data_IF_300442712722
#
_entry.id   IF_300442712722
#
_cell.length_a   1.000
_cell.length_b   1.000
_cell.length_c   1.000
_cell.angle_alpha   90.00
_cell.angle_beta   90.00
_cell.angle_gamma   90.00
#
_symmetry.space_group_name_H-M   'P 1'
#
loop_
_entity.id
_entity.type
_entity.pdbx_description
1 polymer ?
#
# COMPACT_ATOMS: atom_id res chain seq x y z
N UNK A 1 -0.57 -21.22 -0.60
CA UNK A 1 -1.85 -20.98 -1.53
C UNK A 1 -1.53 -20.38 -2.65
N UNK A 2 -0.77 -20.06 -3.32
CA UNK A 2 -0.42 -19.19 -4.01
C UNK A 2 -1.14 -19.87 -5.69
N UNK A 3 -0.88 -21.01 -6.03
CA UNK A 3 -0.84 -21.76 -7.35
C UNK A 3 -2.84 -21.82 -7.38
N UNK A 4 -2.71 -21.90 -6.47
CA UNK A 4 -4.64 -22.05 -6.01
C UNK A 4 -5.06 -20.89 -6.37
N UNK A 5 -4.66 -19.92 -5.58
CA UNK A 5 -5.69 -18.18 -6.16
C UNK A 5 -5.18 -18.01 -7.58
N UNK A 6 -3.88 -18.05 -7.95
CA UNK A 6 -3.86 -18.13 -9.46
C UNK A 6 -4.37 -18.50 -10.52
N UNK A 7 -4.90 -19.79 -10.11
CA UNK A 7 -5.42 -21.13 -11.02
C UNK A 7 -7.05 -20.21 -10.84
N UNK A 8 -7.86 -20.07 -9.36
CA UNK A 8 -8.35 -19.66 -9.66
C UNK A 8 -9.18 -18.03 -9.79
N UNK A 9 -8.35 -17.09 -9.98
CA UNK A 9 -8.56 -15.82 -10.47
C UNK A 9 -8.22 -16.24 -12.28
N UNK A 10 -7.41 -17.24 -12.94
CA UNK A 10 -7.11 -17.28 -14.31
C UNK A 10 -8.59 -17.81 -14.35
N UNK A 11 -9.13 -18.51 -13.88
CA UNK A 11 -10.56 -19.72 -13.96
C UNK A 11 -11.81 -18.41 -14.34
N UNK A 12 -11.90 -17.53 -13.43
CA UNK A 12 -13.10 -16.70 -12.94
C UNK A 12 -12.69 -15.69 -14.57
N UNK A 13 -11.51 -14.82 -14.53
CA UNK A 13 -11.33 -14.49 -16.11
C UNK A 13 -11.83 -15.08 -17.43
N UNK A 14 -11.39 -16.26 -16.92
CA UNK A 14 -11.33 -16.87 -18.26
C UNK A 14 -13.11 -17.03 -18.86
N UNK A 15 -13.67 -18.19 -17.66
CA UNK A 15 -15.08 -18.20 -17.83
C UNK A 15 -16.02 -16.78 -17.66
N UNK A 16 -16.05 -15.99 -17.38
CA UNK A 16 -16.31 -14.63 -17.35
C UNK A 16 -17.28 -14.19 -18.75
N UNK A 17 -16.12 -14.86 -20.07
CA UNK A 17 -16.27 -14.09 -21.50
C UNK A 17 -16.67 -12.89 -21.52
N UNK A 18 -15.87 -12.06 -20.93
CA UNK A 18 -15.58 -10.53 -20.67
C UNK A 18 -14.50 -9.79 -21.55
N UNK A 19 -13.18 -10.75 -21.42
CA UNK A 19 -12.06 -10.52 -21.51
C UNK A 19 -11.52 -11.78 -23.01
N UNK A 20 -11.04 -10.99 -23.54
CA UNK A 20 -10.14 -11.87 -24.55
C UNK A 20 -8.91 -12.76 -24.12
N UNK A 21 -8.61 -13.57 -25.31
CA UNK A 21 -7.63 -14.31 -24.56
C UNK A 21 -6.33 -13.61 -24.56
N UNK A 22 -6.24 -12.28 -25.33
CA UNK A 22 -5.09 -11.82 -25.45
C UNK A 22 -4.96 -10.78 -23.57
N UNK A 23 -6.08 -10.59 -23.67
CA UNK A 23 -6.38 -9.85 -22.31
C UNK A 23 -6.39 -10.72 -21.23
N UNK A 24 -6.88 -11.74 -21.13
CA UNK A 24 -6.20 -12.93 -20.24
C UNK A 24 -5.16 -13.33 -19.88
N UNK A 25 -4.07 -13.69 -21.09
CA UNK A 25 -2.75 -13.51 -20.80
C UNK A 25 -1.69 -12.55 -20.14
N UNK A 26 -2.29 -11.08 -20.47
CA UNK A 26 -2.13 -9.93 -19.83
C UNK A 26 -2.06 -9.79 -18.58
N UNK A 27 -3.63 -9.85 -18.02
CA UNK A 27 -3.80 -10.03 -16.72
C UNK A 27 -3.59 -10.98 -16.03
N UNK A 28 -3.19 -12.41 -16.13
CA UNK A 28 -2.84 -13.54 -15.27
C UNK A 28 -1.63 -13.80 -15.48
N UNK A 29 -0.85 -12.71 -16.52
CA UNK A 29 0.44 -13.34 -16.34
C UNK A 29 1.46 -13.47 -14.93
N UNK A 30 2.40 -14.61 -14.97
CA UNK A 30 3.43 -14.76 -13.64
C UNK A 30 3.58 -13.82 -12.88
N UNK A 31 4.48 -12.64 -14.09
CA UNK A 31 5.14 -11.62 -13.38
C UNK A 31 4.28 -10.51 -12.58
N UNK A 32 3.37 -10.32 -12.80
CA UNK A 32 2.00 -9.69 -12.14
C UNK A 32 1.80 -10.17 -11.13
N UNK A 33 1.70 -11.67 -10.67
CA UNK A 33 1.09 -12.64 -9.57
C UNK A 33 2.80 -12.25 -9.08
N UNK A 34 3.63 -12.59 -9.50
CA UNK A 34 5.04 -12.51 -8.34
C UNK A 34 4.62 -10.69 -7.88
N UNK A 35 4.64 -9.86 -8.13
CA UNK A 35 4.84 -8.84 -7.69
C UNK A 35 3.36 -8.52 -6.73
N UNK A 36 2.06 -9.32 -6.89
CA UNK A 36 1.20 -8.87 -5.74
C UNK A 36 1.73 -10.42 -4.65
N UNK A 37 2.65 -10.84 -4.99
CA UNK A 37 3.35 -12.04 -3.80
C UNK A 37 2.42 -11.95 -2.35
N UNK A 38 2.93 -10.84 -1.92
CA UNK A 38 2.85 -10.25 -0.79
C UNK A 38 1.10 -10.43 0.13
N UNK A 39 0.42 -9.55 -0.84
CA UNK A 39 -0.78 -9.94 -0.79
C UNK A 39 -1.73 -10.97 -1.34
N UNK A 40 -1.42 -11.84 -2.15
CA UNK A 40 -1.54 -13.10 -1.98
C UNK A 40 -1.13 -14.01 -0.58
N UNK A 41 -0.31 -14.16 -0.21
CA UNK A 41 -0.01 -14.57 1.29
C UNK A 41 0.08 -14.22 2.43
N UNK A 42 -0.58 -12.61 2.44
CA UNK A 42 -1.19 -12.19 3.55
C UNK A 42 -2.58 -12.80 4.45
N UNK A 43 -3.42 -13.35 3.86
CA UNK A 43 -4.03 -14.24 4.82
C UNK A 43 -3.56 -15.23 5.69
N UNK A 44 -2.58 -15.83 5.33
CA UNK A 44 -2.12 -16.94 5.02
C UNK A 44 -1.08 -16.70 6.40
N UNK A 45 -0.48 -15.61 6.29
CA UNK A 45 0.58 -14.85 7.19
C UNK A 45 -0.02 -14.09 8.26
N UNK A 46 -1.34 -13.95 8.42
CA UNK A 46 -2.04 -13.41 9.28
C UNK A 46 -2.70 -14.51 10.12
N UNK A 47 -3.37 -15.56 9.84
CA UNK A 47 -4.30 -16.68 9.89
C UNK A 47 -3.80 -17.01 11.54
N UNK A 48 -2.64 -17.11 11.95
CA UNK A 48 -2.16 -17.94 13.31
C UNK A 48 -2.53 -17.03 13.86
N UNK A 49 -2.70 -15.88 14.09
CA UNK A 49 -3.27 -14.76 15.08
C UNK A 49 -4.95 -15.32 15.83
N UNK A 50 -5.75 -15.59 14.71
CA UNK A 50 -7.14 -16.34 14.68
C UNK A 50 -7.07 -17.90 15.27
N UNK A 51 -6.18 -18.65 15.43
CA UNK A 51 -6.39 -20.06 15.81
C UNK A 51 -6.26 -21.09 14.98
N UNK A 52 -6.47 -22.52 14.88
CA UNK A 52 -6.27 -23.34 14.20
C UNK A 52 -7.77 -23.74 13.34
N UNK A 53 -8.34 -22.81 14.55
CA UNK A 53 -9.97 -23.58 13.53
C UNK A 53 -10.60 -23.16 12.57
N UNK A 54 -9.75 -22.44 11.87
CA UNK A 54 -10.25 -21.68 10.51
C UNK A 54 -9.61 -22.64 9.64
N UNK A 55 -10.93 -22.77 8.44
CA UNK A 55 -10.27 -24.68 7.69
C UNK A 55 -9.11 -24.27 6.37
N UNK A 56 -8.59 -24.72 5.58
CA UNK A 56 -7.70 -24.29 4.66
C UNK A 56 -9.02 -23.70 3.41
N UNK A 57 -9.96 -23.95 3.69
CA UNK A 57 -11.00 -23.69 2.45
C UNK A 57 -11.45 -21.95 2.46
N UNK A 58 -11.89 -22.38 3.66
CA UNK A 58 -11.90 -20.36 4.00
C UNK A 58 -10.80 -19.35 4.14
N UNK A 59 -9.58 -19.93 4.57
CA UNK A 59 -8.54 -19.13 3.95
C UNK A 59 -8.31 -19.01 2.81
N UNK A 60 -8.72 -19.34 1.77
CA UNK A 60 -8.59 -19.87 0.38
C UNK A 60 -9.38 -18.59 0.00
N UNK A 61 -10.94 -18.49 0.06
CA UNK A 61 -11.99 -17.92 -0.19
C UNK A 61 -11.54 -16.33 0.42
N UNK A 62 -11.39 -16.17 1.67
CA UNK A 62 -10.49 -14.81 1.82
C UNK A 62 -9.59 -14.14 1.46
N UNK A 63 -8.85 -15.06 0.93
CA UNK A 63 -7.72 -14.83 0.27
C UNK A 63 -8.10 -14.21 -1.26
N UNK A 64 -8.70 -15.00 -1.72
CA UNK A 64 -9.69 -14.53 -3.70
C UNK A 64 -10.37 -13.62 -2.67
N UNK A 65 -11.15 -13.31 -2.12
CA UNK A 65 -12.18 -12.27 -2.09
C UNK A 65 -10.92 -10.74 -2.20
N UNK A 66 -9.84 -11.05 -1.36
CA UNK A 66 -8.73 -9.78 -0.97
C UNK A 66 -7.92 -9.46 -2.08
N UNK A 67 -7.74 -10.51 -2.83
CA UNK A 67 -6.75 -10.28 -3.70
C UNK A 67 -7.74 -9.75 -5.37
N UNK A 68 -8.96 -10.04 -5.41
CA UNK A 68 -10.54 -9.64 -6.50
C UNK A 68 -10.12 -7.77 -6.14
N UNK A 69 -10.42 -7.34 -4.42
CA UNK A 69 -10.24 -6.33 -4.11
C UNK A 69 -8.73 -5.55 -4.53
N UNK A 70 -7.78 -6.34 -4.39
CA UNK A 70 -6.47 -5.47 -4.60
C UNK A 70 -6.80 -5.49 -6.20
N UNK A 71 -7.30 -6.50 -7.08
CA UNK A 71 -6.97 -5.81 -8.43
C UNK A 71 -7.89 -5.02 -8.93
N UNK A 72 -9.08 -4.77 -8.20
CA UNK A 72 -9.83 -3.38 -8.33
C UNK A 72 -9.65 -2.63 -8.28
N UNK A 73 -8.04 -1.69 -7.05
CA UNK A 73 -8.21 -0.66 -6.48
C UNK A 73 -7.01 -0.03 -7.57
N UNK A 74 -6.10 -1.28 -8.08
CA UNK A 74 -5.04 -1.04 -9.17
C UNK A 74 -5.08 -0.61 -9.96
N UNK A 75 -7.01 -1.54 -10.90
CA UNK A 75 -7.16 -1.42 -12.01
C UNK A 75 -8.13 0.48 -12.08
N UNK A 76 -8.58 0.65 -10.76
CA UNK A 76 -9.18 2.22 -10.45
C UNK A 76 -8.02 2.98 -10.12
N UNK A 77 -6.61 2.87 -9.60
CA UNK A 77 -5.82 3.57 -9.03
C UNK A 77 -5.27 4.34 -10.85
N UNK A 78 -5.01 3.32 -11.28
CA UNK A 78 -4.36 3.60 -13.03
C UNK A 78 -5.37 4.36 -13.84
N UNK A 79 -6.37 3.95 -13.73
CA UNK A 79 -7.69 4.62 -14.45
C UNK A 79 -7.58 6.55 -13.95
N UNK A 80 -7.13 6.51 -12.37
CA UNK A 80 -7.63 7.60 -11.77
C UNK A 80 -6.33 8.55 -12.30
N UNK A 81 -5.06 7.76 -12.37
CA UNK A 81 -3.40 8.10 -12.13
C UNK A 81 -3.16 8.72 -13.55
N UNK A 82 -3.50 7.73 -13.84
CA UNK A 82 -2.95 7.34 -15.76
C UNK A 82 -3.60 7.95 -16.82
N UNK A 83 -5.23 7.66 -16.32
CA UNK A 83 -6.25 7.87 -17.34
C UNK A 83 -6.45 6.84 -18.08
N UNK A 84 -5.55 6.04 -17.85
CA UNK A 84 -6.05 4.33 -18.57
C UNK A 84 -7.42 3.69 -18.30
N UNK A 85 -7.95 4.35 -19.19
CA UNK A 85 -9.42 3.55 -19.59
C UNK A 85 -9.86 2.25 -19.77
N UNK A 86 -8.86 1.50 -20.13
CA UNK A 86 -9.22 0.11 -20.71
C UNK A 86 -9.25 -0.72 -19.09
N UNK A 87 -8.64 -0.17 -18.33
CA UNK A 87 -8.64 -0.84 -17.08
C UNK A 87 -10.01 -0.61 -16.44
N UNK A 88 -11.22 0.08 -17.06
CA UNK A 88 -12.20 0.19 -16.16
C UNK A 88 -12.78 -0.80 -16.16
N UNK A 89 -12.89 -1.92 -17.10
CA UNK A 89 -13.42 -3.53 -17.35
C UNK A 89 -13.03 -4.32 -16.57
N UNK A 90 -11.63 -4.31 -16.50
CA UNK A 90 -10.48 -5.43 -15.22
C UNK A 90 -11.50 -4.60 -13.71
N UNK A 91 -11.12 -2.92 -13.60
CA UNK A 91 -11.77 -2.84 -12.36
C UNK A 91 -12.98 -3.07 -11.77
N UNK A 92 -13.85 -3.06 -12.89
CA UNK A 92 -15.58 -3.47 -12.26
C UNK A 92 -15.75 -4.57 -12.22
N UNK A 93 -15.30 -5.65 -13.03
CA UNK A 93 -15.17 -7.14 -12.95
C UNK A 93 -14.96 -7.32 -11.41
N UNK A 94 -13.69 -7.04 -11.02
CA UNK A 94 -12.78 -7.78 -10.24
C UNK A 94 -13.20 -7.27 -8.80
N UNK A 95 -13.96 -6.09 -9.05
CA UNK A 95 -15.03 -5.33 -7.33
C UNK A 95 -16.06 -6.16 -7.66
N UNK A 96 -16.99 -6.33 -8.49
CA UNK A 96 -18.21 -7.36 -8.34
C UNK A 96 -17.95 -8.87 -8.68
N UNK A 97 -16.86 -9.55 -8.79
CA UNK A 97 -16.57 -10.49 -8.40
C UNK A 97 -16.01 -10.67 -6.52
N UNK A 98 -15.65 -9.73 -6.43
CA UNK A 98 -15.04 -9.24 -4.57
C UNK A 98 -16.07 -9.66 -4.10
N UNK A 99 -17.11 -8.43 -4.55
CA UNK A 99 -18.71 -8.71 -3.69
C UNK A 99 -19.39 -9.84 -3.77
N UNK A 100 -19.77 -10.29 -5.02
CA UNK A 100 -19.82 -11.88 -5.09
C UNK A 100 -19.87 -13.03 -4.32
N UNK A 101 -18.43 -12.84 -3.93
CA UNK A 101 -17.69 -13.94 -3.05
C UNK A 101 -17.78 -13.47 -1.71
N UNK A 102 -17.83 -12.16 -1.79
CA UNK A 102 -18.00 -11.68 0.07
C UNK A 102 -19.39 -12.01 0.71
N UNK A 103 -20.49 -11.88 -0.49
CA UNK A 103 -22.04 -12.51 -0.06
C UNK A 103 -22.26 -13.38 -0.12
N UNK A 104 -21.85 -14.58 -0.70
CA UNK A 104 -21.84 -16.05 -0.70
C UNK A 104 -21.27 -16.84 0.57
N UNK A 105 -19.80 -16.31 1.54
CA UNK A 105 -19.74 -16.36 1.84
C UNK A 105 -20.35 -15.76 3.51
N UNK A 106 -20.29 -14.35 3.45
CA UNK A 106 -21.10 -13.52 4.35
C UNK A 106 -22.31 -13.11 4.63
N UNK A 107 -23.66 -13.76 4.39
CA UNK A 107 -24.29 -13.33 3.67
C UNK A 107 -25.64 -12.72 4.74
N UNK A 108 -24.93 -12.54 5.83
CA UNK A 108 -25.80 -11.79 6.70
C UNK A 108 -25.01 -11.31 7.82
N UNK A 109 -23.94 -10.89 7.80
CA UNK A 109 -22.85 -10.23 8.61
C UNK A 109 -22.50 -8.23 8.54
N UNK A 110 -23.58 -8.20 8.89
CA UNK A 110 -23.93 -6.69 9.59
C UNK A 110 -22.62 -6.08 9.89
N UNK A 111 -21.83 -6.73 10.41
CA UNK A 111 -20.41 -5.87 11.01
C UNK A 111 -19.33 -5.98 10.03
N UNK A 112 -19.58 -6.84 9.38
CA UNK A 112 -18.49 -7.15 8.41
C UNK A 112 -18.84 -6.04 7.10
N UNK A 113 -20.10 -6.04 6.92
CA UNK A 113 -20.70 -5.03 5.99
C UNK A 113 -20.75 -3.76 6.23
N UNK A 114 -20.75 -3.33 7.30
CA UNK A 114 -21.14 -1.86 7.94
C UNK A 114 -19.47 -1.25 7.98
N UNK A 115 -18.38 -2.26 8.07
CA UNK A 115 -17.07 -2.22 7.64
C UNK A 115 -16.73 -1.96 6.31
N UNK A 116 -17.01 -2.54 5.39
CA UNK A 116 -16.58 -2.55 4.13
C UNK A 116 -17.46 -1.31 3.97
N UNK A 117 -18.62 -0.50 4.21
CA UNK A 117 -19.33 0.81 4.13
C UNK A 117 -18.14 1.73 4.84
N UNK A 118 -17.38 1.95 5.36
CA UNK A 118 -16.48 2.75 6.31
C UNK A 118 -15.22 2.72 5.41
N UNK A 119 -14.72 1.54 5.42
CA UNK A 119 -13.47 1.55 4.32
C UNK A 119 -13.55 2.03 2.73
N UNK A 120 -15.20 1.58 2.55
CA UNK A 120 -15.39 2.48 1.22
C UNK A 120 -14.85 3.84 0.71
N UNK A 121 -15.77 4.43 1.86
CA UNK A 121 -15.79 6.17 2.36
C UNK A 121 -14.77 6.35 2.83
N UNK A 122 -13.57 5.72 3.44
CA UNK A 122 -12.36 6.33 3.95
C UNK A 122 -11.13 6.10 2.44
N UNK A 123 -11.40 5.31 1.51
CA UNK A 123 -10.77 5.30 0.57
C UNK A 123 -11.38 6.44 -0.65
N UNK A 124 -12.39 6.44 -0.94
CA UNK A 124 -12.92 7.59 -1.85
C UNK A 124 -12.70 8.99 -1.46
N UNK A 125 -12.47 8.97 0.00
CA UNK A 125 -12.54 10.49 0.77
C UNK A 125 -10.73 10.61 0.15
N UNK A 126 -10.16 9.71 0.35
CA UNK A 126 -8.60 9.91 0.06
C UNK A 126 -7.91 10.03 -1.03
N UNK A 127 -8.53 8.76 -1.55
CA UNK A 127 -8.21 9.35 -3.19
C UNK A 127 -8.74 11.24 -3.49
N UNK A 128 -10.34 11.63 -3.61
CA UNK A 128 -10.41 12.61 -3.45
C UNK A 128 -9.66 13.88 -2.89
N UNK A 129 -9.07 13.96 -2.10
CA UNK A 129 -8.15 14.93 -1.20
C UNK A 129 -7.08 14.68 -2.00
N UNK A 130 -6.00 13.54 -2.34
CA UNK A 130 -5.05 13.74 -3.14
C UNK A 130 -5.12 14.23 -4.16
N UNK A 131 -6.36 14.06 -4.85
CA UNK A 131 -6.62 14.70 -6.49
C UNK A 131 -6.86 16.31 -6.15
N UNK A 132 -7.74 16.55 -4.90
CA UNK A 132 -7.99 18.15 -4.81
C UNK A 132 -6.95 19.11 -4.85
N UNK A 133 -5.61 18.15 -3.49
CA UNK A 133 -4.66 19.04 -3.81
C UNK A 133 -3.61 19.15 -4.64
N UNK A 134 -3.31 17.97 -5.94
CA UNK A 134 -3.43 18.37 -7.07
C UNK A 134 -3.49 19.38 -7.70
N UNK A 135 -5.19 20.01 -8.03
CA UNK A 135 -5.83 20.84 -8.61
C UNK A 135 -5.80 22.12 -8.00
N UNK A 136 -5.04 22.08 -6.35
CA UNK A 136 -5.18 23.20 -5.81
C UNK A 136 -3.94 23.66 -5.25
N UNK A 137 -2.71 23.34 -6.15
CA UNK A 137 -1.23 23.24 -6.25
C UNK A 137 -0.46 23.07 -4.71
N UNK A 138 -1.23 22.52 -3.50
CA UNK A 138 -0.94 22.36 -2.13
C UNK A 138 0.01 21.54 -1.86
N UNK A 139 0.44 22.04 -1.16
CA UNK A 139 1.65 21.12 -0.32
C UNK A 139 0.94 20.52 0.70
N UNK A 140 1.22 18.50 0.91
CA UNK A 140 0.57 18.04 1.56
C UNK A 140 1.83 18.54 3.42
N UNK A 141 0.68 18.32 3.82
CA UNK A 141 1.43 18.23 5.61
C UNK A 141 1.54 16.51 5.99
N UNK A 142 2.18 16.22 7.12
CA UNK A 142 2.38 14.85 7.23
C UNK A 142 1.28 14.00 8.07
N UNK A 143 -0.20 14.90 8.71
CA UNK A 143 -1.20 14.43 9.17
C UNK A 143 -2.05 14.15 7.25
N UNK A 144 -2.20 14.59 7.08
CA UNK A 144 -2.62 14.51 5.66
C UNK A 144 -2.21 13.34 4.28
N UNK A 145 -0.81 13.65 4.42
CA UNK A 145 -0.23 12.52 3.63
C UNK A 145 -0.54 11.17 4.69
N UNK A 146 -0.59 10.74 5.94
CA UNK A 146 -0.60 9.70 6.96
C UNK A 146 -2.35 8.79 6.22
N UNK A 147 -2.81 10.13 6.74
CA UNK A 147 -4.15 9.97 6.47
C UNK A 147 -5.00 9.66 4.83
N UNK A 148 -4.21 9.91 3.45
CA UNK A 148 -4.57 9.89 2.18
C UNK A 148 -3.41 8.14 2.34
N UNK A 149 -2.46 7.93 2.98
CA UNK A 149 -1.46 6.57 2.58
C UNK A 149 -2.77 5.20 3.19
N UNK A 150 -2.86 5.82 4.31
CA UNK A 150 -3.74 4.67 4.92
C UNK A 150 -5.16 4.41 4.32
N UNK A 151 -5.63 5.31 3.52
CA UNK A 151 -7.24 5.30 2.60
C UNK A 151 -6.84 4.89 1.64
N UNK A 152 -5.66 4.69 1.17
CA UNK A 152 -5.24 4.10 -0.43
C UNK A 152 -5.13 2.68 0.26
N UNK A 153 -4.16 2.22 1.14
CA UNK A 153 -4.25 0.71 1.45
C UNK A 153 -5.53 0.06 1.82
N UNK A 154 -6.44 0.70 1.95
CA UNK A 154 -7.64 0.98 3.50
C UNK A 154 -8.20 -0.58 3.34
N UNK A 155 -8.21 -1.22 2.18
CA UNK A 155 -9.03 -2.47 1.97
C UNK A 155 -8.35 -3.92 2.89
N UNK A 156 -6.85 -3.66 2.70
CA UNK A 156 -6.23 -4.34 3.11
C UNK A 156 -6.28 -4.96 5.01
N UNK A 157 -6.99 -3.97 5.46
CA UNK A 157 -8.06 -4.19 6.67
C UNK A 157 -9.24 -5.31 6.72
N UNK A 158 -9.86 -5.45 5.63
CA UNK A 158 -10.89 -6.53 5.31
C UNK A 158 -10.22 -7.66 5.71
N UNK A 159 -8.80 -8.36 5.60
CA UNK A 159 -8.62 -9.86 5.90
C UNK A 159 -8.36 -9.85 7.48
N UNK A 160 -8.24 -9.09 8.21
CA UNK A 160 -8.37 -9.19 9.99
C UNK A 160 -9.51 -9.34 10.15
N UNK A 161 -10.62 -8.79 9.58
CA UNK A 161 -12.15 -8.63 10.12
C UNK A 161 -12.35 -10.06 9.62
N UNK A 162 -12.17 -10.90 8.29
CA UNK A 162 -12.72 -11.73 7.68
C UNK A 162 -11.95 -12.81 8.47
N UNK A 163 -10.87 -12.94 9.00
CA UNK A 163 -10.48 -14.04 9.78
C UNK A 163 -10.94 -13.66 11.15
N UNK A 164 -11.27 -12.67 11.74
CA UNK A 164 -12.05 -12.89 12.94
C UNK A 164 -13.12 -12.96 13.19
N UNK A 165 -14.01 -13.09 12.00
CA UNK A 165 -15.51 -13.37 12.10
C UNK A 165 -15.19 -14.75 12.35
N UNK A 166 -14.10 -15.56 10.77
CA UNK A 166 -14.16 -17.22 10.61
C UNK A 166 -13.67 -18.07 11.81
N UNK A 167 -12.99 -17.25 12.67
CA UNK A 167 -12.55 -17.95 13.42
C UNK A 167 -13.65 -17.86 15.00
N UNK A 168 -14.41 -17.07 14.60
CA UNK A 168 -15.19 -16.05 16.10
C UNK A 168 -14.31 -15.46 16.80
N UNK A 169 -13.31 -15.33 16.97
CA UNK A 169 -12.34 -14.81 17.99
C UNK A 169 -11.62 -13.25 17.48
N UNK A 170 -12.31 -12.18 17.57
CA UNK A 170 -12.22 -10.52 16.93
C UNK A 170 -10.91 -10.03 17.61
N UNK A 171 -10.33 -10.34 18.88
CA UNK A 171 -9.46 -10.22 19.94
C UNK A 171 -8.31 -9.91 19.13
N UNK A 172 -7.57 -10.23 18.07
CA UNK A 172 -6.46 -9.41 17.31
C UNK A 172 -7.11 -8.75 15.85
N UNK A 173 -8.22 -8.28 15.67
CA UNK A 173 -8.46 -7.69 14.49
C UNK A 173 -8.09 -6.32 14.20
N UNK A 174 -8.30 -5.78 15.43
CA UNK A 174 -8.03 -4.14 16.00
C UNK A 174 -6.25 -3.92 15.64
N UNK A 175 -5.81 -4.53 16.16
CA UNK A 175 -4.40 -4.31 16.35
C UNK A 175 -3.66 -4.94 15.00
N UNK A 176 -3.77 -6.15 14.64
CA UNK A 176 -3.87 -6.19 12.84
C UNK A 176 -4.01 -5.32 11.93
N UNK A 177 -5.16 -4.62 12.12
CA UNK A 177 -5.73 -3.61 11.15
C UNK A 177 -4.42 -2.18 11.26
N UNK A 178 -4.29 -1.86 12.39
CA UNK A 178 -3.12 -1.01 12.84
C UNK A 178 -1.90 -1.14 12.75
N UNK A 179 -1.69 -2.50 12.41
CA UNK A 179 -0.14 -2.94 11.99
C UNK A 179 -0.21 -2.99 10.33
N UNK A 180 -1.31 -2.98 9.80
CA UNK A 180 -1.20 -3.42 8.82
C UNK A 180 -1.27 -1.90 7.98
N UNK A 181 -2.00 -0.97 8.99
CA UNK A 181 -2.19 0.32 8.34
C UNK A 181 -0.78 1.06 8.27
N UNK A 182 -0.08 1.22 9.55
CA UNK A 182 1.24 1.51 10.05
C UNK A 182 2.33 0.67 8.93
N UNK A 183 2.09 -0.32 8.63
CA UNK A 183 3.48 -1.16 7.70
C UNK A 183 2.75 -0.58 5.75
N UNK A 184 1.57 -0.26 5.68
CA UNK A 184 1.44 0.61 4.36
C UNK A 184 1.95 2.17 4.38
N UNK A 185 1.83 2.75 5.24
CA UNK A 185 2.08 3.94 5.45
C UNK A 185 3.55 4.16 5.64
N UNK A 186 4.48 2.80 5.99
CA UNK A 186 6.13 3.03 5.62
C UNK A 186 6.29 2.97 4.11
N UNK A 187 5.83 1.87 3.86
CA UNK A 187 5.68 1.58 2.44
C UNK A 187 5.58 2.86 1.62
N UNK A 188 4.36 3.39 1.50
CA UNK A 188 4.08 4.90 0.86
C UNK A 188 5.32 5.51 0.82
N UNK A 189 6.33 5.95 2.23
CA UNK A 189 7.06 6.84 2.24
C UNK A 189 7.98 6.34 1.37
N UNK A 190 8.52 5.03 1.63
CA UNK A 190 9.74 4.49 0.88
C UNK A 190 9.58 4.48 -0.66
N UNK A 191 8.03 4.24 -1.58
CA UNK A 191 7.74 4.92 -2.57
C UNK A 191 7.80 6.24 -3.26
N UNK A 192 7.46 7.22 -2.53
CA UNK A 192 8.02 8.32 -2.11
C UNK A 192 9.21 8.94 -2.71
N UNK A 193 10.38 8.23 -2.08
CA UNK A 193 11.57 8.15 -2.24
C UNK A 193 12.10 7.80 -3.62
N UNK A 194 11.90 6.28 -3.59
CA UNK A 194 12.04 5.54 -4.89
C UNK A 194 11.93 6.23 -6.09
N UNK A 195 10.55 6.99 -6.02
CA UNK A 195 9.51 7.31 -7.43
C UNK A 195 9.92 8.87 -7.61
N UNK A 196 10.62 9.69 -6.53
CA UNK A 196 10.44 11.20 -6.24
C UNK A 196 10.46 11.75 -7.97
N UNK A 197 11.54 11.51 -8.76
CA UNK A 197 11.68 12.22 -10.14
C UNK A 197 10.26 11.98 -11.00
N UNK A 198 9.79 10.44 -11.22
CA UNK A 198 8.78 9.85 -11.59
C UNK A 198 7.75 10.56 -11.18
N UNK A 199 7.36 11.17 -9.71
CA UNK A 199 6.26 11.55 -9.68
C UNK A 199 6.46 13.24 -9.83
N UNK A 200 7.42 13.87 -9.68
CA UNK A 200 7.40 15.01 -10.19
C UNK A 200 6.89 15.48 -11.92
N UNK A 201 7.68 14.29 -12.95
CA UNK A 201 7.56 14.04 -14.07
C UNK A 201 6.38 14.13 -14.53
N UNK A 202 5.21 12.95 -13.32
CA UNK A 202 3.78 12.77 -13.51
C UNK A 202 2.70 13.85 -12.91
N UNK A 203 3.82 15.06 -12.71
CA UNK A 203 2.91 15.97 -11.69
C UNK A 203 1.69 15.04 -10.24
N UNK A 204 2.41 14.20 -9.62
CA UNK A 204 2.09 13.78 -8.34
C UNK A 204 2.49 14.53 -7.75
N UNK A 205 1.53 14.57 -6.38
CA UNK A 205 1.78 15.41 -5.46
C UNK A 205 2.18 14.45 -4.44
N UNK A 206 3.28 14.33 -3.84
CA UNK A 206 3.75 13.19 -2.77
C UNK A 206 4.59 13.79 -1.79
N UNK A 207 4.72 13.15 -0.38
CA UNK A 207 5.26 13.80 0.70
C UNK A 207 6.45 14.34 0.71
N UNK A 208 7.31 13.57 -0.17
CA UNK A 208 8.68 13.62 -0.40
C UNK A 208 8.69 15.13 -1.50
N UNK A 209 7.82 15.39 -2.20
CA UNK A 209 7.64 16.76 -3.35
C UNK A 209 7.13 18.03 -2.28
N UNK A 210 6.16 17.63 -1.50
CA UNK A 210 5.58 18.80 -0.68
C UNK A 210 6.78 19.04 0.16
N UNK A 211 7.08 18.07 1.07
CA UNK A 211 8.36 18.82 1.64
C UNK A 211 9.38 19.43 1.47
N UNK A 212 10.03 19.05 0.30
CA UNK A 212 11.32 19.74 -0.57
C UNK A 212 10.92 21.01 -1.20
N UNK A 213 9.85 21.14 -1.51
CA UNK A 213 8.74 22.94 -2.04
C UNK A 213 8.95 23.36 -1.06
N UNK A 214 8.08 23.43 0.40
CA UNK A 214 8.27 23.60 1.91
C UNK A 214 9.81 24.43 2.14
N UNK A 215 10.68 23.26 2.05
CA UNK A 215 11.49 23.68 2.03
C UNK A 215 12.64 25.06 1.65
N UNK A 216 12.17 24.34 -0.24
CA UNK A 216 12.98 25.61 -0.75
C UNK A 216 12.48 26.98 -0.76
N UNK A 217 10.84 26.88 -0.39
CA UNK A 217 10.39 28.57 0.05
C UNK A 217 10.52 29.08 1.40
N UNK A 218 10.97 28.24 2.22
CA UNK A 218 11.35 28.73 3.68
C UNK A 218 13.06 29.22 3.21
N UNK A 219 13.66 29.14 2.28
CA UNK A 219 14.90 29.67 2.26
C UNK A 219 14.51 30.69 0.92
N UNK A 220 13.56 31.17 0.93
CA UNK A 220 13.27 32.12 -1.08
C UNK A 220 13.60 31.56 -1.83
N UNK A 221 13.69 30.21 -1.89
CA UNK A 221 14.13 29.49 -3.50
C UNK A 221 12.73 29.46 -4.01
N UNK A 222 12.90 29.61 -5.10
CA UNK A 222 11.77 29.19 -6.38
C UNK A 222 11.36 27.81 -6.59
N UNK A 223 10.88 27.15 -5.62
CA UNK A 223 11.04 25.83 -6.78
C UNK A 223 10.46 25.56 -7.89
N UNK A 224 9.56 26.23 -8.52
CA UNK A 224 8.71 25.91 -9.88
C UNK A 224 9.39 26.32 -10.87
N UNK A 225 10.72 27.06 -10.67
CA UNK A 225 11.96 27.38 -11.70
C UNK A 225 12.82 26.05 -11.85
N UNK A 226 12.61 25.33 -11.16
CA UNK A 226 13.61 23.68 -10.78
C UNK A 226 13.08 22.43 -11.32
N UNK A 227 13.68 22.12 -11.93
CA UNK A 227 13.41 20.58 -12.83
C UNK A 227 13.32 19.60 -11.77
N UNK A 228 13.04 18.61 -11.84
CA UNK A 228 12.92 17.02 -11.14
C UNK A 228 14.05 16.89 -10.57
N UNK A 229 15.24 16.84 -10.92
CA UNK A 229 16.92 16.19 -10.75
C UNK A 229 17.30 17.42 -9.56
N UNK A 230 17.17 18.55 -9.68
CA UNK A 230 17.15 19.43 -8.91
C UNK A 230 16.52 19.89 -7.74
N UNK A 231 15.80 19.10 -7.88
CA UNK A 231 14.06 19.13 -6.56
C UNK A 231 15.24 18.10 -6.07
N UNK A 232 15.18 16.87 -6.57
CA UNK A 232 15.42 15.27 -5.88
C UNK A 232 17.07 15.62 -5.12
N UNK A 233 17.72 16.55 -5.88
CA UNK A 233 19.21 16.68 -5.33
C UNK A 233 18.85 17.89 -3.91
N UNK A 234 17.95 18.80 -3.72
CA UNK A 234 17.59 19.75 -2.55
C UNK A 234 16.96 18.25 -1.53
N UNK A 235 16.22 17.62 -2.17
CA UNK A 235 15.37 16.55 -1.05
C UNK A 235 16.71 16.09 -0.43
N UNK A 236 17.70 15.38 -1.11
CA UNK A 236 19.15 14.44 -0.02
C UNK A 236 19.88 15.56 0.10
N UNK A 237 20.37 16.56 -0.18
CA UNK A 237 21.31 17.32 0.15
C UNK A 237 20.92 18.80 1.20
N UNK A 238 19.39 18.40 1.90
CA UNK A 238 19.06 18.86 2.92
C UNK A 238 18.19 18.68 4.33
N UNK A 239 18.87 16.89 3.80
CA UNK A 239 18.54 15.97 4.91
C UNK A 239 17.02 15.58 4.73
N UNK A 240 16.24 15.72 4.28
CA UNK A 240 14.76 15.55 3.94
C UNK A 240 14.71 13.69 3.41
N UNK A 241 15.55 13.84 2.72
CA UNK A 241 15.43 11.95 2.51
C UNK A 241 15.66 11.33 3.79
N UNK A 242 16.58 11.84 4.43
CA UNK A 242 16.87 10.81 6.07
C UNK A 242 15.65 10.78 6.99
N UNK A 243 14.88 12.40 7.24
CA UNK A 243 14.06 12.72 7.80
C UNK A 243 12.31 11.79 7.61
N UNK A 244 12.29 11.58 6.02
CA UNK A 244 11.82 10.50 5.42
C UNK A 244 12.09 9.52 6.24
N UNK A 245 13.35 8.71 5.93
CA UNK A 245 13.35 7.21 6.27
C UNK A 245 12.91 6.71 7.43
N UNK A 246 13.32 8.23 8.15
CA UNK A 246 12.80 7.76 10.03
C UNK A 246 11.34 7.86 10.17
N UNK A 247 10.74 8.50 9.38
CA UNK A 247 9.40 8.60 9.16
C UNK A 247 9.04 7.34 9.16
N UNK A 248 9.30 6.43 7.83
CA UNK A 248 9.14 5.03 7.31
C UNK A 248 9.44 4.06 8.57
N UNK A 249 11.20 4.11 9.44
CA UNK A 249 10.99 2.97 10.17
C UNK A 249 10.36 3.40 11.12
N UNK A 250 9.56 4.65 12.14
CA UNK A 250 8.58 4.83 12.81
C UNK A 250 7.56 3.67 12.87
N UNK A 251 7.47 3.91 11.57
CA UNK A 251 5.63 3.20 10.81
C UNK A 251 5.99 1.59 10.95
N UNK A 252 7.10 1.24 10.50
CA UNK A 252 7.30 0.03 10.34
C UNK A 252 7.73 -0.40 11.93
N UNK A 253 8.14 -0.06 12.77
CA UNK A 253 8.42 -0.28 14.17
C UNK A 253 7.11 -0.42 15.04
N UNK A 254 6.31 0.66 14.60
CA UNK A 254 5.24 0.63 15.41
C UNK A 254 4.12 -0.33 14.72
N UNK A 255 4.07 -0.81 13.68
CA UNK A 255 3.64 -2.03 12.86
C UNK A 255 4.36 -3.33 13.82
N UNK A 256 5.71 -3.42 13.64
CA UNK A 256 5.96 -4.57 14.40
C UNK A 256 5.45 -4.98 15.88
N UNK A 257 5.41 -3.79 16.78
CA UNK A 257 4.89 -3.19 18.47
C UNK A 257 3.52 -3.56 18.19
N UNK A 258 2.70 -3.52 17.16
CA UNK A 258 1.01 -3.90 17.43
C UNK A 258 1.16 -5.34 17.52
N UNK A 259 2.20 -6.12 16.90
CA UNK A 259 1.89 -7.82 16.67
C UNK A 259 2.90 -8.72 17.15
N UNK A 260 3.63 -7.84 18.14
CA UNK A 260 5.36 -8.07 18.91
C UNK A 260 4.45 -9.40 19.62
N UNK A 261 3.63 -9.95 20.42
CA UNK A 261 3.35 -10.80 21.16
C UNK A 261 1.81 -11.99 20.52
N UNK A 262 1.94 -11.91 18.58
CA UNK A 262 0.92 -12.86 18.15
C UNK A 262 1.97 -13.78 17.31
N UNK A 263 1.15 -15.07 17.10
CA UNK A 263 2.24 -15.74 16.80
C UNK A 263 2.30 -15.50 14.58
N UNK A 264 2.34 -14.47 13.98
CA UNK A 264 2.03 -14.03 13.02
C UNK A 264 3.54 -13.53 12.11
N UNK A 265 4.82 -14.95 12.38
CA UNK A 265 5.58 -14.38 11.89
C UNK A 265 6.41 -14.53 10.78
N UNK A 266 5.76 -14.85 10.14
CA UNK A 266 5.50 -15.02 7.87
C UNK A 266 5.08 -13.11 7.89
N UNK A 267 4.60 -12.60 8.70
CA UNK A 267 3.99 -11.08 9.01
C UNK A 267 5.07 -10.18 9.23
N UNK A 268 5.51 -10.57 10.62
CA UNK A 268 6.79 -9.63 11.51
C UNK A 268 7.95 -10.02 10.60
N UNK A 269 7.95 -11.47 9.88
CA UNK A 269 9.82 -11.24 8.76
C UNK A 269 9.62 -10.49 7.57
N UNK A 270 8.45 -10.02 7.12
CA UNK A 270 8.06 -9.19 6.04
C UNK A 270 8.19 -8.16 6.30
N UNK A 271 7.57 -7.57 7.19
CA UNK A 271 7.60 -5.87 7.94
C UNK A 271 9.38 -5.70 7.87
N UNK A 272 9.99 -6.64 8.60
CA UNK A 272 11.84 -6.52 8.69
C UNK A 272 12.17 -6.64 7.33
N UNK A 273 12.01 -7.55 6.72
CA UNK A 273 12.73 -7.99 5.32
C UNK A 273 12.50 -6.85 4.64
N UNK A 274 11.52 -6.31 3.89
CA UNK A 274 10.62 -5.27 3.23
C UNK A 274 10.52 -3.76 3.74
N UNK A 275 10.67 -3.98 5.33
CA UNK A 275 10.65 -2.74 5.32
C UNK A 275 11.66 -2.28 6.38
N UNK A 276 11.78 -2.59 7.29
CA UNK A 276 13.66 -1.97 8.34
C UNK A 276 14.40 -2.56 7.27
N UNK A 277 14.95 -3.56 6.38
CA UNK A 277 16.12 -3.73 5.85
C UNK A 277 16.40 -2.42 5.04
N UNK A 278 15.13 -2.32 4.28
CA UNK A 278 15.18 -1.54 2.97
C UNK A 278 15.51 -0.07 3.40
N UNK A 279 14.56 0.42 4.49
CA UNK A 279 15.01 1.92 5.49
C UNK A 279 16.39 1.72 5.51
N UNK A 280 17.21 0.83 5.89
CA UNK A 280 18.57 0.74 6.34
C UNK A 280 19.49 0.75 5.25
N UNK A 281 19.41 0.09 3.81
CA UNK A 281 20.09 -0.18 2.98
C UNK A 281 19.88 1.21 2.09
N UNK A 282 18.56 2.21 2.31
CA UNK A 282 18.33 3.21 1.52
C UNK A 282 19.52 4.02 2.32
N UNK A 283 19.43 4.68 3.55
CA UNK A 283 20.14 4.89 4.76
C UNK A 283 21.41 5.17 4.42
N UNK A 284 22.05 4.33 4.05
CA UNK A 284 23.57 3.83 3.94
C UNK A 284 23.92 4.74 2.60
N UNK A 285 22.69 4.72 1.48
CA UNK A 285 23.19 5.13 0.06
C UNK A 285 23.05 6.59 0.43
N UNK A 286 22.02 7.22 1.28
CA UNK A 286 21.53 8.47 1.09
C UNK A 286 23.33 9.11 1.68
N UNK A 287 23.69 8.63 2.65
CA UNK A 287 24.83 8.71 3.69
C UNK A 287 26.14 8.61 2.73
N UNK A 288 25.96 8.28 2.16
CA UNK A 288 27.20 8.49 1.19
C UNK A 288 27.40 8.90 -0.92
N UNK A 289 25.78 9.55 -0.31
CA UNK A 289 25.82 10.80 -1.53
C UNK A 289 26.36 11.79 -0.50
N UNK A 290 25.67 12.08 0.71
CA UNK A 290 26.00 13.56 1.31
C UNK A 290 27.66 13.94 1.39
N UNK A 291 28.19 14.91 1.14
CA UNK A 291 29.69 15.12 0.82
C UNK A 291 30.02 14.72 2.67
N UNK A 292 30.99 13.83 2.99
CA UNK A 292 31.41 13.45 4.48
C UNK A 292 32.05 14.54 4.68
N UNK A 293 31.51 15.51 6.22
CA UNK A 293 31.67 16.48 6.31
C UNK A 293 33.40 16.40 7.11
N UNK A 294 34.48 16.92 6.40
CA UNK A 294 35.91 17.10 6.91
C UNK A 294 35.55 17.28 8.17
N UNK A 295 35.92 16.35 9.13
CA UNK A 295 36.18 16.68 10.47
C UNK A 295 37.65 17.60 10.79
N UNK A 296 37.57 18.60 10.16
CA UNK A 296 38.91 19.66 10.49
C UNK A 296 39.36 19.26 11.69
N UNK A 297 40.34 18.33 12.00
CA UNK A 297 40.83 17.97 13.03
C UNK A 297 42.04 19.24 12.96
N UNK A 298 41.17 19.69 14.14
CA UNK A 298 42.35 21.03 14.45
C UNK A 298 43.63 20.61 15.40
N UNK A 299 44.67 21.27 14.51
CA UNK A 299 46.37 21.20 14.94
C UNK A 299 46.48 22.51 14.83
#
# INVERSE_FOLDING_TARGET
MDNKIKESYRSEIENSGIFSDSEVAIYCDQDVFNKHKFYIQLTESLSPAFSDKISQQELLNISEISYFFLRALLAFDTIIDDGVTSNLKLGVFNYETALTKLQANYPNDDKLWNALKEIKKKYYKATELEKRFYLEERSLDLDEFVYIAEGKSIFVILIPLMLGQSSGNPNNVEKLQKSLLNFHVGLQVLDDIEDFITDIDKSQITYANSSTKKYLSNLGIDSDSLNGKMLYKYFFASGLALEHLDLAERHFTESLQEVENMPVNKFKSHIFTSGINQVNSLREEVKRLLPKATTTSTV
#
